data_IF_830589445359
#
_entry.id   IF_830589445359
#
_cell.length_a   1.000
_cell.length_b   1.000
_cell.length_c   1.000
_cell.angle_alpha   90.00
_cell.angle_beta   90.00
_cell.angle_gamma   90.00
#
_symmetry.space_group_name_H-M   'P 1'
#
loop_
_entity.id
_entity.type
_entity.pdbx_description
1 polymer ?
#
# COMPACT_ATOMS: atom_id res chain seq x y z
N UNK A 1 -29.76 49.30 -59.54
CA UNK A 1 -30.09 47.92 -59.72
C UNK A 1 -28.69 47.69 -60.06
N UNK A 2 -28.12 47.18 -58.97
CA UNK A 2 -26.96 46.23 -58.40
C UNK A 2 -26.26 45.60 -57.53
N UNK A 3 -26.57 44.38 -57.67
CA UNK A 3 -25.98 43.30 -56.78
C UNK A 3 -25.07 43.43 -55.29
N UNK A 4 -26.44 42.88 -54.32
CA UNK A 4 -25.62 42.39 -53.20
C UNK A 4 -24.64 41.15 -53.58
N UNK A 5 -23.51 41.47 -52.67
CA UNK A 5 -22.58 40.53 -53.17
C UNK A 5 -22.79 39.36 -51.91
N UNK A 6 -23.03 38.05 -51.89
CA UNK A 6 -23.17 36.88 -51.21
C UNK A 6 -21.42 36.70 -50.67
N UNK A 7 -21.55 36.33 -49.46
CA UNK A 7 -20.45 36.27 -48.61
C UNK A 7 -20.67 34.69 -48.77
N UNK A 8 -19.59 34.08 -49.50
CA UNK A 8 -19.87 32.30 -49.45
C UNK A 8 -19.10 32.05 -47.99
N UNK A 9 -19.55 30.54 -47.77
CA UNK A 9 -18.87 29.89 -46.27
C UNK A 9 -17.89 28.92 -46.57
N UNK A 10 -16.81 29.55 -46.84
CA UNK A 10 -15.51 28.61 -46.99
C UNK A 10 -14.38 28.49 -46.16
N UNK A 11 -15.24 29.44 -44.98
CA UNK A 11 -14.08 29.34 -43.78
C UNK A 11 -14.51 28.14 -42.79
N UNK A 12 -15.84 27.42 -42.79
CA UNK A 12 -16.49 26.34 -42.16
C UNK A 12 -15.86 24.79 -42.65
N UNK A 13 -16.07 24.65 -44.06
CA UNK A 13 -15.43 23.77 -44.73
C UNK A 13 -14.15 23.07 -44.12
N UNK A 14 -12.75 23.70 -43.62
CA UNK A 14 -11.66 23.86 -43.37
C UNK A 14 -11.49 23.39 -42.13
N UNK A 15 -12.56 23.60 -40.83
CA UNK A 15 -12.54 22.76 -39.81
C UNK A 15 -13.45 21.31 -39.90
N UNK A 16 -13.46 20.92 -40.72
CA UNK A 16 -14.42 19.62 -40.67
C UNK A 16 -13.55 18.13 -41.64
N UNK A 17 -12.15 18.23 -41.67
CA UNK A 17 -11.56 17.61 -42.49
C UNK A 17 -10.74 17.01 -41.14
N UNK A 18 -11.76 15.24 -40.90
CA UNK A 18 -10.67 14.52 -39.77
C UNK A 18 -9.32 14.51 -40.35
N UNK A 19 -8.18 14.80 -39.88
CA UNK A 19 -7.07 14.79 -39.76
C UNK A 19 -6.80 13.01 -39.68
N UNK A 20 -6.58 12.83 -40.76
CA UNK A 20 -5.63 11.27 -41.30
C UNK A 20 -4.59 11.16 -40.94
N UNK A 21 -4.16 12.07 -39.65
CA UNK A 21 -2.90 11.53 -39.02
C UNK A 21 -3.18 9.77 -38.93
N UNK A 22 -1.31 9.28 -39.33
CA UNK A 22 -1.48 8.09 -39.03
C UNK A 22 -1.71 7.99 -37.27
N UNK A 23 -2.39 7.25 -37.17
CA UNK A 23 -2.19 6.47 -35.67
C UNK A 23 -0.67 5.82 -35.64
N UNK A 24 0.48 6.57 -35.13
CA UNK A 24 1.38 6.03 -35.10
C UNK A 24 1.30 5.28 -33.66
N UNK A 25 0.58 3.48 -34.07
CA UNK A 25 0.69 2.89 -33.05
C UNK A 25 2.64 2.92 -32.97
N UNK A 26 2.68 3.41 -31.81
CA UNK A 26 4.03 3.26 -31.17
C UNK A 26 4.23 1.34 -30.61
N UNK A 27 4.21 0.70 -32.04
CA UNK A 27 4.69 -0.97 -31.32
C UNK A 27 6.39 -0.29 -31.06
N UNK A 28 6.72 -0.28 -29.81
CA UNK A 28 8.13 -0.33 -29.27
C UNK A 28 8.56 -2.08 -29.81
N UNK A 29 9.56 -2.27 -30.43
CA UNK A 29 10.29 -2.99 -31.15
C UNK A 29 10.08 -3.80 -30.03
N UNK A 30 10.12 -5.17 -30.52
CA UNK A 30 9.66 -6.23 -29.45
C UNK A 30 11.76 -6.48 -29.62
N UNK A 31 11.92 -6.59 -28.16
CA UNK A 31 13.35 -6.91 -27.71
C UNK A 31 13.59 -8.26 -28.04
N UNK A 32 14.66 -8.74 -29.03
CA UNK A 32 15.04 -9.59 -30.26
C UNK A 32 16.24 -10.35 -29.58
N UNK A 33 17.00 -9.66 -28.50
CA UNK A 33 17.60 -10.67 -27.60
C UNK A 33 17.32 -10.71 -26.17
N UNK A 34 18.43 -10.28 -25.42
CA UNK A 34 17.38 -10.75 -23.76
C UNK A 34 17.18 -8.91 -23.61
N UNK A 35 15.85 -9.35 -23.11
CA UNK A 35 15.45 -7.76 -22.50
C UNK A 35 14.87 -8.18 -20.88
N UNK A 36 15.46 -7.88 -19.58
CA UNK A 36 14.96 -8.34 -17.95
C UNK A 36 14.35 -6.46 -17.98
N UNK A 37 12.95 -7.05 -17.17
CA UNK A 37 12.26 -6.09 -16.60
C UNK A 37 11.92 -6.48 -15.02
N UNK A 38 12.17 -5.73 -14.41
CA UNK A 38 11.48 -6.19 -12.75
C UNK A 38 10.25 -5.79 -12.85
N UNK A 39 9.07 -6.89 -12.92
CA UNK A 39 7.88 -6.27 -13.86
C UNK A 39 6.56 -6.04 -12.43
N UNK A 40 6.82 -7.34 -11.25
CA UNK A 40 6.30 -6.84 -9.83
C UNK A 40 7.23 -7.21 -8.74
N UNK A 41 6.45 -6.58 -7.97
CA UNK A 41 7.08 -6.61 -6.41
C UNK A 41 6.14 -6.62 -5.59
N UNK A 42 5.89 -7.69 -4.63
CA UNK A 42 5.06 -7.54 -3.74
C UNK A 42 5.33 -8.17 -2.37
N UNK A 43 4.65 -7.99 -1.38
CA UNK A 43 4.95 -8.71 0.03
C UNK A 43 4.13 -9.61 0.56
N UNK A 44 4.72 -10.67 1.03
CA UNK A 44 3.90 -11.85 1.68
C UNK A 44 4.61 -11.80 3.01
N UNK A 45 4.01 -12.58 4.22
CA UNK A 45 4.52 -13.64 5.13
C UNK A 45 5.01 -14.78 5.16
N UNK A 46 5.96 -15.29 5.32
CA UNK A 46 6.52 -16.76 5.23
C UNK A 46 5.83 -17.82 5.87
N UNK A 47 5.16 -17.82 6.92
CA UNK A 47 4.37 -18.45 7.65
C UNK A 47 3.32 -17.66 8.03
N UNK A 48 2.38 -18.42 8.28
CA UNK A 48 0.74 -18.60 8.61
C UNK A 48 0.12 -17.65 9.70
N UNK A 49 1.38 -17.83 10.46
CA UNK A 49 1.12 -17.25 11.70
C UNK A 49 1.09 -15.73 11.82
N UNK A 50 1.73 -15.23 11.30
CA UNK A 50 2.23 -13.51 11.35
C UNK A 50 1.44 -13.20 9.70
N UNK A 51 1.47 -14.26 8.76
CA UNK A 51 0.31 -13.99 8.02
C UNK A 51 -0.93 -13.64 8.55
N UNK A 52 -1.62 -14.62 9.06
CA UNK A 52 -2.58 -14.02 10.23
C UNK A 52 -2.99 -12.78 10.79
N UNK A 53 -2.18 -12.74 11.63
CA UNK A 53 -2.04 -11.52 12.44
C UNK A 53 -1.73 -9.79 11.70
N UNK A 54 -1.00 -9.93 10.52
CA UNK A 54 -0.65 -8.38 10.08
C UNK A 54 -0.88 -8.29 8.44
N UNK A 55 -1.16 -9.54 8.14
CA UNK A 55 -1.64 -9.29 6.39
C UNK A 55 -2.72 -8.23 6.12
N UNK A 56 -4.16 -8.09 7.03
CA UNK A 56 -5.22 -7.39 6.96
C UNK A 56 -5.27 -5.56 6.40
N UNK A 57 -4.22 -5.36 7.01
CA UNK A 57 -3.67 -3.81 7.08
C UNK A 57 -2.10 -3.80 6.66
N UNK A 58 -1.58 -4.85 5.81
CA UNK A 58 -0.59 -5.17 4.88
C UNK A 58 -0.92 -4.65 3.61
N UNK A 59 0.04 -4.49 2.88
CA UNK A 59 0.21 -4.62 0.96
C UNK A 59 0.10 -5.95 0.96
N UNK A 60 -0.22 -7.14 1.58
CA UNK A 60 -0.08 -8.25 1.13
C UNK A 60 -1.51 -8.89 0.99
N UNK A 61 -1.77 -9.01 -0.59
CA UNK A 61 -2.72 -9.00 -1.25
C UNK A 61 -2.62 -10.35 -2.09
N UNK A 62 -3.68 -11.09 -2.90
CA UNK A 62 -4.83 -11.21 -2.38
C UNK A 62 -4.93 -11.57 -0.96
N UNK A 63 -5.68 -11.47 -0.25
CA UNK A 63 -6.25 -11.84 1.09
C UNK A 63 -7.31 -13.17 0.94
N UNK A 64 -7.18 -14.10 1.53
CA UNK A 64 -7.80 -15.47 1.45
C UNK A 64 -9.49 -14.97 2.11
N UNK A 65 -10.70 -15.46 1.31
CA UNK A 65 -11.77 -15.20 1.87
C UNK A 65 -12.12 -13.82 2.10
N UNK A 66 -11.32 -12.40 2.05
CA UNK A 66 -11.95 -11.21 2.34
C UNK A 66 -11.19 -10.41 0.79
N UNK A 67 -12.30 -9.31 0.55
CA UNK A 67 -12.45 -8.63 -0.55
C UNK A 67 -11.69 -7.34 -0.12
N UNK A 68 -10.30 -7.30 0.18
CA UNK A 68 -9.87 -5.82 0.64
C UNK A 68 -9.05 -5.62 -0.51
N UNK A 69 -9.34 -4.19 -1.94
CA UNK A 69 -9.14 -4.08 -2.86
C UNK A 69 -7.37 -3.51 -2.12
N UNK A 70 -6.40 -3.66 -3.22
CA UNK A 70 -4.99 -3.98 -3.56
C UNK A 70 -4.48 -2.45 -3.19
N UNK A 71 -4.76 -1.87 -3.33
CA UNK A 71 -4.75 -0.51 -2.81
C UNK A 71 -5.10 0.10 -1.48
N UNK A 72 -5.59 -0.98 -0.76
CA UNK A 72 -6.44 -0.29 0.49
C UNK A 72 -5.46 -1.22 1.48
N UNK A 73 -4.46 -0.70 1.67
CA UNK A 73 -3.38 -0.55 2.86
C UNK A 73 -2.35 -0.06 3.76
N UNK A 74 -2.17 0.20 4.43
CA UNK A 74 -1.39 1.34 5.82
C UNK A 74 0.05 1.17 5.87
N UNK A 75 0.73 -0.41 5.94
CA UNK A 75 1.94 -0.79 6.06
C UNK A 75 2.15 -1.98 4.71
N UNK A 76 3.20 -2.24 4.83
CA UNK A 76 4.12 -3.18 3.87
C UNK A 76 4.70 -4.77 4.96
N UNK A 77 5.25 -4.14 6.24
CA UNK A 77 5.50 -4.86 7.17
C UNK A 77 5.36 -4.43 8.50
N UNK A 78 5.83 -5.20 9.39
CA UNK A 78 5.90 -4.52 10.94
C UNK A 78 7.14 -4.91 11.43
N UNK A 79 7.85 -3.94 12.55
CA UNK A 79 9.33 -4.38 12.53
C UNK A 79 9.33 -5.14 13.82
N UNK A 80 10.47 -5.94 13.71
CA UNK A 80 10.64 -7.35 14.06
C UNK A 80 9.96 -8.80 13.58
N UNK A 81 9.20 -8.35 12.81
CA UNK A 81 8.33 -9.35 11.86
C UNK A 81 9.12 -9.67 10.75
N UNK A 82 8.94 -11.27 10.31
CA UNK A 82 9.54 -11.75 8.94
C UNK A 82 8.92 -11.85 7.93
N UNK A 83 9.40 -11.01 7.09
CA UNK A 83 8.51 -10.71 5.51
C UNK A 83 9.07 -11.06 4.21
N UNK A 84 8.67 -11.14 3.49
CA UNK A 84 9.17 -11.86 2.43
C UNK A 84 8.67 -11.04 0.99
N UNK A 85 9.65 -10.61 0.50
CA UNK A 85 10.11 -9.98 -0.83
C UNK A 85 9.74 -10.82 -1.70
N UNK A 86 8.71 -10.85 -2.54
CA UNK A 86 8.49 -11.77 -3.90
C UNK A 86 8.81 -10.31 -5.41
N UNK A 87 9.65 -10.98 -5.89
CA UNK A 87 10.19 -10.36 -7.37
C UNK A 87 9.69 -11.16 -8.32
N UNK A 88 9.14 -10.57 -8.87
CA UNK A 88 9.20 -10.97 -10.53
C UNK A 88 9.74 -10.24 -11.73
N UNK A 89 10.15 -11.04 -12.40
CA UNK A 89 11.75 -10.67 -13.76
C UNK A 89 11.33 -11.36 -14.72
N UNK A 90 10.55 -10.30 -15.60
CA UNK A 90 10.54 -10.83 -16.93
C UNK A 90 11.64 -11.04 -18.18
N UNK A 91 11.63 -11.67 -18.87
CA UNK A 91 12.61 -11.47 -19.88
C UNK A 91 11.83 -11.15 -20.98
N UNK A 92 11.60 -10.10 -21.55
CA UNK A 92 10.40 -9.38 -22.59
C UNK A 92 11.03 -10.03 -24.12
N UNK A 93 12.28 -10.39 -23.72
CA UNK A 93 13.38 -10.46 -25.28
C UNK A 93 12.99 -12.28 -25.82
N UNK A 94 13.59 -12.21 -26.58
CA UNK A 94 13.50 -13.38 -27.20
C UNK A 94 14.69 -14.85 -27.46
N UNK A 95 15.48 -14.54 -26.73
CA UNK A 95 16.80 -15.33 -26.33
C UNK A 95 16.55 -15.40 -24.58
N UNK A 96 17.41 -16.88 -24.38
CA UNK A 96 17.38 -16.88 -22.86
C UNK A 96 18.41 -16.27 -22.36
N UNK A 97 18.35 -15.95 -20.95
CA UNK A 97 19.27 -15.07 -19.92
C UNK A 97 20.21 -15.78 -19.64
N UNK A 98 21.35 -15.35 -19.24
CA UNK A 98 22.15 -16.15 -18.17
C UNK A 98 21.83 -16.22 -17.19
N UNK A 99 22.80 -16.48 -15.94
CA UNK A 99 22.70 -16.37 -14.86
C UNK A 99 22.10 -14.83 -14.36
N UNK A 100 21.14 -14.29 -14.10
CA UNK A 100 20.50 -13.05 -13.56
C UNK A 100 20.58 -12.70 -12.17
N UNK A 101 21.69 -11.53 -11.79
CA UNK A 101 21.91 -11.23 -10.74
C UNK A 101 20.83 -9.94 -10.31
N UNK A 102 19.97 -10.12 -8.94
CA UNK A 102 19.14 -9.32 -8.43
C UNK A 102 19.62 -8.57 -7.15
N UNK A 103 20.26 -7.36 -7.45
CA UNK A 103 20.09 -6.51 -6.15
C UNK A 103 19.16 -5.69 -5.46
N UNK A 104 18.78 -6.20 -4.48
CA UNK A 104 17.89 -5.70 -3.31
C UNK A 104 18.25 -4.90 -2.32
N UNK A 105 17.82 -3.53 -2.37
CA UNK A 105 18.02 -2.35 -1.16
C UNK A 105 17.13 -2.02 -0.66
N UNK A 106 16.96 -1.61 0.47
CA UNK A 106 16.21 -0.70 1.31
C UNK A 106 16.96 -0.08 1.48
N UNK A 107 16.17 1.51 1.17
CA UNK A 107 16.57 2.74 1.79
C UNK A 107 15.69 3.19 2.65
N UNK A 108 16.97 3.83 3.65
CA UNK A 108 15.73 4.63 4.66
C UNK A 108 15.68 6.46 4.07
N UNK A 109 14.42 6.66 4.15
CA UNK A 109 14.35 8.09 3.09
C UNK A 109 14.80 9.33 3.63
N UNK A 110 14.79 9.33 4.82
CA UNK A 110 15.49 10.58 5.96
C UNK A 110 17.25 10.40 6.31
N UNK A 111 17.93 9.54 5.71
CA UNK A 111 19.41 9.44 5.97
C UNK A 111 19.68 9.02 4.36
N UNK A 112 21.14 9.67 3.76
CA UNK A 112 21.78 9.80 2.86
C UNK A 112 22.62 8.25 2.96
N UNK A 113 22.23 7.56 2.46
CA UNK A 113 23.26 6.07 2.49
C UNK A 113 22.76 4.99 3.55
N UNK A 114 21.87 5.34 4.42
CA UNK A 114 21.26 3.91 5.63
C UNK A 114 20.88 3.20 4.76
N UNK A 115 21.51 2.20 4.24
CA UNK A 115 20.47 1.01 3.66
C UNK A 115 19.94 -0.46 5.18
N UNK A 116 18.79 -0.17 4.90
CA UNK A 116 18.17 -1.49 5.90
C UNK A 116 18.45 -2.86 5.15
N UNK A 117 18.08 -2.93 4.48
CA UNK A 117 18.76 -4.19 3.49
C UNK A 117 19.72 -3.58 2.30
N UNK A 118 20.59 -5.13 2.15
CA UNK A 118 21.26 -4.76 1.12
C UNK A 118 21.64 -6.22 0.52
N UNK A 119 21.60 -6.97 -0.33
CA UNK A 119 21.55 -8.48 -0.77
C UNK A 119 21.16 -8.26 -2.30
N UNK A 120 22.33 -9.00 -2.54
CA UNK A 120 22.24 -10.01 -3.75
C UNK A 120 22.21 -11.15 -3.84
N UNK A 121 21.20 -11.37 -5.18
CA UNK A 121 20.83 -13.04 -5.14
C UNK A 121 21.17 -13.06 -7.01
N UNK A 122 21.56 -14.51 -7.46
CA UNK A 122 21.21 -15.37 -7.99
C UNK A 122 20.82 -15.78 -8.58
N UNK A 123 19.75 -15.78 -9.58
CA UNK A 123 18.52 -16.20 -9.92
C UNK A 123 19.03 -17.70 -11.37
N UNK A 124 18.06 -18.69 -11.42
CA UNK A 124 18.97 -19.48 -13.07
C UNK A 124 18.05 -18.71 -14.15
N UNK A 125 19.15 -18.91 -15.53
CA UNK A 125 18.29 -18.44 -16.63
C UNK A 125 16.66 -18.18 -16.93
N UNK A 126 16.69 -17.06 -17.07
CA UNK A 126 15.05 -16.92 -17.69
C UNK A 126 15.09 -17.07 -19.26
N UNK A 127 13.87 -18.08 -19.60
CA UNK A 127 13.88 -18.20 -21.16
C UNK A 127 13.26 -16.50 -22.00
N UNK A 128 13.22 -16.95 -23.02
CA UNK A 128 12.69 -15.38 -23.93
C UNK A 128 11.17 -15.67 -23.58
N UNK A 129 10.28 -14.49 -23.29
CA UNK A 129 9.36 -14.19 -23.33
C UNK A 129 8.44 -14.98 -22.26
N UNK A 130 9.44 -15.10 -21.09
CA UNK A 130 8.93 -15.65 -20.07
C UNK A 130 9.23 -14.85 -18.26
N UNK A 131 8.23 -15.54 -17.68
CA UNK A 131 8.96 -14.59 -16.27
C UNK A 131 9.59 -15.92 -14.67
N UNK A 132 10.33 -15.03 -14.10
CA UNK A 132 11.10 -16.36 -12.93
C UNK A 132 10.55 -15.41 -11.60
N UNK A 133 9.76 -15.35 -10.77
CA UNK A 133 9.92 -15.32 -9.43
C UNK A 133 11.07 -15.65 -8.45
N UNK A 134 11.45 -14.69 -7.67
CA UNK A 134 12.34 -15.08 -6.59
C UNK A 134 11.99 -14.44 -5.53
N UNK A 135 12.48 -14.97 -3.87
CA UNK A 135 11.96 -14.64 -2.45
C UNK A 135 13.43 -14.09 -2.06
N UNK A 136 13.12 -12.89 -0.83
CA UNK A 136 13.83 -12.29 0.01
C UNK A 136 13.09 -12.21 1.35
N UNK A 137 13.65 -12.92 2.51
CA UNK A 137 13.17 -13.04 3.82
C UNK A 137 14.19 -11.94 4.29
N UNK A 138 13.30 -10.88 4.92
CA UNK A 138 13.77 -10.16 5.84
C UNK A 138 12.91 -9.37 6.67
N UNK A 139 13.85 -9.30 7.83
CA UNK A 139 13.07 -8.84 9.29
C UNK A 139 13.70 -7.57 9.57
N UNK A 140 12.24 -6.33 9.14
CA UNK A 140 12.64 -5.46 9.32
C UNK A 140 13.16 -5.10 10.74
N UNK A 141 14.29 -3.84 11.15
CA UNK A 141 14.61 -3.73 12.30
C UNK A 141 14.24 -2.16 12.56
N UNK A 142 13.88 -1.50 11.71
CA UNK A 142 13.88 0.06 11.38
C UNK A 142 12.40 0.56 11.21
N UNK A 143 11.16 1.07 11.87
CA UNK A 143 10.12 1.16 11.40
C UNK A 143 10.38 2.74 10.82
N UNK A 144 8.92 2.81 9.52
CA UNK A 144 8.62 4.30 9.16
C UNK A 144 8.63 4.07 7.27
N UNK A 145 8.64 5.17 6.53
CA UNK A 145 8.86 5.01 5.33
C UNK A 145 10.53 4.92 4.34
N UNK A 146 10.36 3.78 3.98
CA UNK A 146 11.57 3.47 3.07
C UNK A 146 11.35 3.59 1.57
N UNK A 147 12.31 3.45 0.94
CA UNK A 147 12.36 3.11 -0.84
C UNK A 147 12.92 1.47 -0.76
N UNK A 148 12.54 0.92 -1.89
CA UNK A 148 12.85 -0.46 -2.18
C UNK A 148 13.23 -0.04 -3.18
N UNK A 149 14.48 -0.79 -3.67
CA UNK A 149 14.96 -0.56 -4.99
C UNK A 149 15.48 -2.35 -5.60
N UNK A 150 14.69 -2.71 -6.61
CA UNK A 150 15.23 -3.83 -7.58
C UNK A 150 16.07 -3.63 -8.48
N UNK A 151 17.51 -4.11 -8.70
CA UNK A 151 18.09 -3.70 -10.24
C UNK A 151 18.34 -5.04 -10.38
N UNK A 152 18.11 -5.76 -11.85
CA UNK A 152 18.59 -7.12 -12.20
C UNK A 152 19.68 -6.58 -13.11
N UNK A 153 20.56 -7.55 -13.24
CA UNK A 153 21.66 -7.60 -14.29
C UNK A 153 21.99 -9.00 -14.76
N UNK A 154 22.43 -8.77 -15.91
CA UNK A 154 22.63 -10.02 -16.62
C UNK A 154 24.01 -9.63 -17.24
N UNK A 155 25.12 -10.87 -17.43
CA UNK A 155 26.11 -10.80 -18.28
C UNK A 155 26.56 -10.70 -19.47
N UNK A 156 25.20 -11.58 -20.53
CA UNK A 156 25.19 -11.27 -21.58
C UNK A 156 24.70 -10.11 -22.33
N UNK A 157 24.63 -9.32 -21.69
CA UNK A 157 24.21 -8.06 -21.89
C UNK A 157 22.51 -7.74 -22.04
N UNK A 158 22.01 -6.88 -22.22
CA UNK A 158 20.46 -6.46 -22.17
C UNK A 158 20.10 -5.54 -23.13
N UNK A 159 19.08 -5.90 -24.17
CA UNK A 159 18.78 -4.38 -25.57
C UNK A 159 18.16 -3.56 -24.49
N UNK A 160 17.64 -3.20 -23.32
CA UNK A 160 17.17 -2.10 -22.65
C UNK A 160 17.73 -2.15 -21.06
N UNK A 161 18.22 -1.52 -20.43
CA UNK A 161 19.28 -1.30 -19.41
C UNK A 161 17.76 -0.58 -18.40
N UNK A 162 17.07 0.24 -19.33
CA UNK A 162 16.65 1.44 -18.51
C UNK A 162 15.09 0.64 -17.19
N UNK A 163 14.98 -0.49 -17.54
CA UNK A 163 13.78 -1.39 -17.27
C UNK A 163 14.52 -2.49 -16.63
N UNK A 164 15.76 -2.43 -16.30
CA UNK A 164 16.51 -3.56 -15.27
C UNK A 164 16.83 -2.34 -13.93
N UNK A 165 15.72 -1.79 -13.51
CA UNK A 165 15.42 -1.05 -12.43
C UNK A 165 13.83 -0.69 -12.32
N UNK A 166 13.46 -1.62 -10.76
CA UNK A 166 12.44 -0.81 -10.47
C UNK A 166 12.42 -0.44 -8.91
N UNK A 167 11.85 0.71 -8.10
CA UNK A 167 11.32 1.14 -7.37
C UNK A 167 10.16 1.21 -6.51
N UNK A 168 9.65 0.77 -5.20
CA UNK A 168 8.67 0.78 -4.52
C UNK A 168 8.42 1.74 -3.43
N UNK A 169 7.63 1.93 -2.88
CA UNK A 169 7.13 2.64 -1.27
C UNK A 169 7.50 1.79 -0.76
N UNK A 170 7.99 1.59 0.84
CA UNK A 170 8.27 0.81 1.60
C UNK A 170 7.85 0.95 2.91
N UNK A 171 6.36 0.57 3.55
CA UNK A 171 6.18 1.16 5.01
C UNK A 171 6.20 -0.07 5.89
N UNK A 172 7.11 0.03 7.22
CA UNK A 172 7.17 -0.55 8.17
C UNK A 172 7.13 -0.33 9.61
N UNK A 173 5.38 -0.53 10.13
CA UNK A 173 5.00 -0.17 11.17
C UNK A 173 6.16 -0.51 12.76
N UNK A 174 6.10 0.67 13.70
CA UNK A 174 6.30 0.32 14.42
C UNK A 174 6.15 -0.71 15.60
N UNK A 175 4.43 -0.61 15.34
CA UNK A 175 3.39 -0.73 16.00
C UNK A 175 2.01 -1.65 15.94
N UNK A 176 1.26 -2.69 15.60
CA UNK A 176 0.13 -3.03 15.24
C UNK A 176 -0.90 -3.67 16.47
N UNK A 177 -1.77 -2.94 16.06
CA UNK A 177 -2.72 -3.76 17.11
C UNK A 177 -4.11 -4.52 16.22
N UNK A 178 -4.04 -5.80 16.70
CA UNK A 178 -5.31 -6.26 16.25
C UNK A 178 -6.75 -6.48 17.03
N UNK A 179 -6.44 -5.33 18.34
CA UNK A 179 -7.90 -5.04 18.84
C UNK A 179 -8.35 -6.26 19.08
N UNK A 180 -7.38 -7.91 19.86
CA UNK A 180 -7.93 -8.66 20.51
C UNK A 180 -7.81 -8.75 21.68
N UNK A 181 -6.92 -7.43 22.33
CA UNK A 181 -7.27 -7.31 24.16
C UNK A 181 -7.34 -6.07 24.34
N UNK A 182 -8.05 -5.71 25.49
CA UNK A 182 -8.63 -4.22 25.76
C UNK A 182 -7.94 -3.45 26.71
N UNK A 183 -6.93 -4.89 27.74
CA UNK A 183 -6.33 -4.57 28.68
C UNK A 183 -4.95 -3.28 28.66
N UNK A 184 -4.45 -2.85 27.50
CA UNK A 184 -3.81 -2.08 27.98
C UNK A 184 -4.09 -0.85 27.70
N UNK A 185 -5.06 -1.08 26.79
CA UNK A 185 -6.38 0.30 26.81
C UNK A 185 -6.97 0.86 27.96
N UNK A 186 -7.44 1.61 28.00
CA UNK A 186 -8.45 2.67 29.03
C UNK A 186 -9.73 2.96 27.99
N UNK A 187 -10.67 2.25 28.61
CA UNK A 187 -12.49 2.48 28.01
C UNK A 187 -13.37 3.05 29.34
N UNK A 188 -13.93 3.97 28.35
CA UNK A 188 -15.32 4.16 29.39
C UNK A 188 -16.64 4.05 28.18
N UNK A 189 -17.85 3.74 29.11
CA UNK A 189 -19.09 3.44 28.49
C UNK A 189 -19.38 2.34 27.77
N UNK A 190 -19.52 1.88 26.60
CA UNK A 190 -20.33 0.37 26.20
C UNK A 190 -18.55 0.11 24.96
N UNK A 191 -17.64 0.43 25.50
CA UNK A 191 -16.25 -0.26 24.38
C UNK A 191 -16.24 -1.75 25.33
N UNK A 192 -16.08 -2.18 24.33
CA UNK A 192 -15.80 -3.94 24.20
C UNK A 192 -15.31 -4.76 23.31
N UNK A 193 -14.55 -5.27 23.68
CA UNK A 193 -14.27 -6.58 22.51
C UNK A 193 -15.49 -7.52 22.05
N UNK A 194 -15.30 -7.34 20.64
CA UNK A 194 -16.30 -8.27 19.98
C UNK A 194 -16.08 -8.93 19.04
N UNK A 195 -16.50 -10.39 18.78
CA UNK A 195 -15.91 -11.43 17.83
C UNK A 195 -16.72 -11.47 16.95
N UNK A 196 -17.98 -10.61 16.69
CA UNK A 196 -19.45 -10.67 15.63
C UNK A 196 -18.96 -9.44 14.21
N UNK A 197 -17.98 -8.30 15.22
CA UNK A 197 -17.37 -7.24 14.37
C UNK A 197 -15.94 -7.08 13.90
N UNK A 198 -15.23 -8.37 13.44
CA UNK A 198 -14.24 -8.18 13.98
C UNK A 198 -13.31 -7.75 12.10
N UNK A 199 -12.67 -7.30 11.54
CA UNK A 199 -11.72 -6.97 10.60
C UNK A 199 -10.90 -8.27 10.26
N UNK A 200 -10.27 -8.34 11.74
CA UNK A 200 -8.88 -9.12 12.14
C UNK A 200 -8.67 -9.86 13.40
N UNK A 201 -7.88 -11.32 13.10
CA UNK A 201 -7.86 -11.70 14.36
C UNK A 201 -9.25 -12.21 15.14
N UNK A 202 -10.23 -11.50 14.90
CA UNK A 202 -11.47 -13.17 15.02
C UNK A 202 -11.57 -11.75 16.54
N UNK A 203 -11.40 -10.66 16.60
CA UNK A 203 -11.80 -9.74 17.71
C UNK A 203 -11.70 -7.80 17.06
N UNK A 204 -12.74 -7.03 18.04
CA UNK A 204 -12.34 -5.91 17.57
C UNK A 204 -13.10 -4.76 18.43
N UNK A 205 -12.58 -4.07 18.84
CA UNK A 205 -13.10 -2.30 19.84
C UNK A 205 -13.96 -1.90 19.17
N UNK A 206 -15.26 -2.51 19.93
CA UNK A 206 -16.79 -1.84 19.45
C UNK A 206 -17.30 -1.66 20.39
N UNK A 207 -17.99 -0.43 20.01
CA UNK A 207 -19.60 0.00 20.70
C UNK A 207 -20.51 -0.76 20.29
N UNK A 208 -21.83 -1.33 20.89
CA UNK A 208 -22.88 -1.46 20.11
C UNK A 208 -22.67 -3.68 20.44
N UNK A 209 -23.68 -4.11 19.99
CA UNK A 209 -23.79 -5.68 20.11
C UNK A 209 -23.62 -6.15 18.88
N UNK A 210 -22.56 -5.93 17.99
CA UNK A 210 -22.35 -6.58 16.76
C UNK A 210 -23.03 -6.16 15.61
N UNK A 211 -23.15 -7.42 14.59
CA UNK A 211 -23.79 -6.78 13.25
C UNK A 211 -24.86 -5.39 13.09
N UNK A 212 -25.51 -6.18 14.19
CA UNK A 212 -27.03 -5.30 14.61
C UNK A 212 -26.84 -4.45 15.77
N UNK A 213 -26.37 -4.05 16.18
CA UNK A 213 -25.62 -3.01 17.65
C UNK A 213 -26.75 -2.18 17.68
N UNK A 214 -27.64 -2.09 18.92
CA UNK A 214 -27.73 -1.05 19.48
C UNK A 214 -27.41 -0.32 20.83
N UNK A 215 -27.09 0.88 20.59
CA UNK A 215 -26.06 1.63 21.95
C UNK A 215 -26.97 2.48 22.55
N UNK A 216 -26.44 3.11 24.36
CA UNK A 216 -27.10 4.17 24.57
C UNK A 216 -27.60 5.05 24.08
N UNK A 217 -29.06 5.72 24.14
CA UNK A 217 -29.22 7.34 23.37
C UNK A 217 -28.36 8.13 24.38
N UNK A 218 -27.76 9.22 23.74
CA UNK A 218 -27.07 10.41 24.17
C UNK A 218 -25.54 10.05 25.06
N UNK A 219 -25.00 8.96 24.61
CA UNK A 219 -23.97 8.76 25.44
C UNK A 219 -22.57 8.76 25.05
N UNK A 220 -21.94 8.81 25.56
CA UNK A 220 -20.22 9.38 25.44
C UNK A 220 -19.59 8.17 25.81
N UNK A 221 -18.94 7.39 24.90
CA UNK A 221 -18.01 6.52 25.10
C UNK A 221 -16.66 6.87 24.66
N UNK A 222 -15.45 6.53 25.54
CA UNK A 222 -14.26 7.13 25.24
C UNK A 222 -13.33 5.87 25.56
N UNK A 223 -12.44 5.46 24.64
CA UNK A 223 -11.57 4.36 24.50
C UNK A 223 -9.83 5.71 24.19
N UNK A 224 -9.38 4.97 25.16
CA UNK A 224 -8.03 5.54 25.23
C UNK A 224 -6.60 4.94 24.96
N UNK A 225 -5.88 4.77 24.14
CA UNK A 225 -4.99 3.67 23.95
C UNK A 225 -3.51 4.52 25.10
N UNK A 226 -2.97 3.01 25.25
CA UNK A 226 -1.20 2.86 25.72
C UNK A 226 -1.05 4.58 25.51
N UNK A 227 0.02 5.29 26.02
CA UNK A 227 1.28 5.87 25.70
C UNK A 227 2.02 5.43 24.31
N UNK A 228 1.88 5.55 23.09
CA UNK A 228 2.66 5.23 22.54
C UNK A 228 4.10 6.23 22.05
N UNK A 229 5.12 5.59 22.73
CA UNK A 229 6.72 6.03 22.43
C UNK A 229 6.52 6.40 20.93
N UNK A 230 6.58 7.60 20.29
CA UNK A 230 6.44 8.66 18.83
C UNK A 230 7.79 9.03 18.87
N UNK A 231 8.73 8.83 19.74
CA UNK A 231 10.18 9.59 19.85
C UNK A 231 10.89 8.88 18.46
N UNK A 232 11.19 10.38 17.35
CA UNK A 232 12.39 10.09 16.46
C UNK A 232 13.34 9.58 16.92
N UNK A 233 14.24 9.12 16.43
CA UNK A 233 16.03 8.98 17.17
C UNK A 233 16.76 10.35 16.31
N UNK A 234 15.76 11.33 15.10
CA UNK A 234 16.48 12.41 14.48
C UNK A 234 15.66 13.57 14.88
N UNK A 235 17.06 14.56 14.84
CA UNK A 235 16.20 16.04 15.81
C UNK A 235 16.21 16.78 14.38
N UNK A 236 14.85 17.07 14.22
CA UNK A 236 13.85 18.07 12.68
C UNK A 236 13.83 16.93 12.11
N UNK A 237 12.88 15.72 12.51
CA UNK A 237 12.41 14.82 11.12
C UNK A 237 11.79 15.71 9.69
N UNK A 238 11.87 14.99 9.11
CA UNK A 238 11.38 15.58 7.10
C UNK A 238 9.91 14.78 7.70
N UNK A 239 9.84 14.15 8.37
CA UNK A 239 8.14 13.69 8.44
C UNK A 239 7.22 13.50 9.74
N UNK A 240 5.51 13.90 9.71
CA UNK A 240 5.27 13.36 10.80
C UNK A 240 5.29 11.90 11.29
N UNK A 241 5.07 11.20 12.30
CA UNK A 241 5.01 10.43 12.73
C UNK A 241 3.23 10.40 13.17
N UNK A 242 2.97 8.97 11.90
CA UNK A 242 1.49 8.82 11.19
C UNK A 242 0.85 7.32 12.84
N UNK A 243 -0.44 7.65 12.67
CA UNK A 243 -1.24 6.56 13.33
C UNK A 243 -2.26 6.18 11.99
N UNK A 244 -2.54 5.20 11.87
CA UNK A 244 -3.72 4.43 10.66
C UNK A 244 -4.36 3.71 11.67
N UNK A 245 -5.45 3.47 11.73
CA UNK A 245 -6.80 2.72 11.62
C UNK A 245 -7.62 2.36 10.60
N UNK A 246 -8.17 1.34 10.30
CA UNK A 246 -9.30 0.45 9.79
C UNK A 246 -10.96 0.78 10.51
N UNK A 247 -11.54 1.39 9.89
CA UNK A 247 -12.90 2.01 10.55
C UNK A 247 -13.90 1.40 9.33
N UNK A 248 -15.17 0.15 10.47
CA UNK A 248 -16.02 -0.28 9.98
C UNK A 248 -17.65 0.08 10.75
N UNK A 249 -18.50 0.49 10.45
CA UNK A 249 -19.84 0.48 11.45
C UNK A 249 -20.59 2.17 10.71
N UNK A 250 -21.97 1.95 11.32
CA UNK A 250 -22.92 3.02 11.11
C UNK A 250 -23.12 3.47 12.24
N UNK A 251 -22.87 4.82 12.15
CA UNK A 251 -24.06 5.74 13.28
C UNK A 251 -25.25 6.12 13.05
N UNK A 252 -25.86 6.66 13.85
CA UNK A 252 -27.45 7.26 13.25
C UNK A 252 -27.26 8.37 13.51
N UNK A 253 -28.14 9.03 12.51
CA UNK A 253 -28.04 10.95 12.50
C UNK A 253 -27.98 11.42 14.27
N UNK A 254 -27.04 11.85 13.90
CA UNK A 254 -26.48 12.48 15.31
C UNK A 254 -25.80 12.19 16.10
N UNK A 255 -25.14 10.72 15.57
CA UNK A 255 -24.00 10.52 16.34
C UNK A 255 -22.45 10.32 15.51
N UNK A 256 -21.67 10.97 16.24
CA UNK A 256 -20.14 11.16 15.82
C UNK A 256 -18.99 10.50 16.62
N UNK A 257 -18.38 9.55 15.64
CA UNK A 257 -16.82 9.24 15.98
C UNK A 257 -15.86 10.16 15.95
N UNK A 258 -15.42 10.44 17.01
CA UNK A 258 -13.96 11.52 17.04
C UNK A 258 -12.64 10.66 17.35
N UNK A 259 -11.51 11.53 16.33
CA UNK A 259 -9.71 11.12 17.27
C UNK A 259 -9.58 12.03 17.83
N UNK A 260 -8.81 11.36 18.63
CA UNK A 260 -8.25 13.20 19.55
C UNK A 260 -6.87 12.43 19.60
N UNK A 261 -5.75 13.64 19.48
CA UNK A 261 -4.02 13.24 19.71
C UNK A 261 -3.90 14.04 21.01
N UNK A 262 -3.16 13.46 22.03
CA UNK A 262 -3.09 14.62 23.09
C UNK A 262 -1.40 15.28 22.94
N UNK A 263 -0.94 15.88 22.91
CA UNK A 263 0.00 17.30 22.73
C UNK A 263 0.90 16.71 23.98
N UNK A 264 1.90 17.89 23.40
CA UNK A 264 3.10 17.73 24.22
C UNK A 264 2.66 18.89 25.89
N UNK A 265 1.99 19.56 25.42
CA UNK A 265 1.31 20.27 26.37
C UNK A 265 0.18 19.52 27.81
N UNK A 266 -0.34 18.63 26.89
CA UNK A 266 -1.36 17.44 27.64
C UNK A 266 -2.90 18.11 27.56
N UNK A 267 -2.93 19.09 25.85
CA UNK A 267 -3.99 19.05 25.56
C UNK A 267 -4.54 18.24 24.55
N UNK A 268 -6.15 17.82 24.56
CA UNK A 268 -6.81 17.03 23.40
C UNK A 268 -7.39 17.88 22.11
N UNK A 269 -6.01 17.25 20.78
CA UNK A 269 -6.58 17.70 19.52
C UNK A 269 -7.51 16.78 19.13
N UNK A 270 -8.92 17.68 18.20
CA UNK A 270 -9.76 16.54 17.49
C UNK A 270 -8.77 16.74 16.03
N UNK A 271 -8.45 15.20 15.41
CA UNK A 271 -7.95 15.03 14.09
C UNK A 271 -8.74 14.28 13.27
N UNK A 272 -9.87 13.87 13.61
CA UNK A 272 -10.82 13.56 12.51
C UNK A 272 -12.16 13.59 13.49
N UNK A 273 -13.70 13.68 12.34
CA UNK A 273 -14.83 13.09 12.65
C UNK A 273 -15.40 12.41 11.90
N UNK A 274 -16.18 11.56 11.93
CA UNK A 274 -17.02 10.13 11.29
C UNK A 274 -18.44 10.23 11.70
N UNK A 275 -19.03 10.75 10.97
CA UNK A 275 -20.47 10.35 11.12
C UNK A 275 -21.83 9.92 10.21
N UNK A 276 -21.02 8.80 9.36
CA UNK A 276 -21.73 8.28 8.35
C UNK A 276 -21.70 6.91 8.69
N UNK A 277 -21.91 6.29 7.38
CA UNK A 277 -22.11 4.44 7.67
C UNK A 277 -21.12 4.32 6.52
N UNK A 278 -20.36 3.60 6.83
CA UNK A 278 -18.99 2.70 6.51
C UNK A 278 -18.42 1.63 6.20
N UNK A 279 -18.97 0.63 5.67
CA UNK A 279 -19.01 -0.54 5.18
C UNK A 279 -19.42 -1.55 5.97
N UNK A 280 -20.58 -1.34 6.44
CA UNK A 280 -21.29 -1.97 7.77
C UNK A 280 -22.15 -3.53 7.43
N UNK A 281 -21.61 -3.80 6.12
CA UNK A 281 -22.10 -5.02 6.00
C UNK A 281 -21.05 -6.11 5.42
N UNK A 282 -19.46 -5.70 5.25
CA UNK A 282 -18.55 -5.94 4.78
C UNK A 282 -18.52 -6.89 2.68
N UNK A 283 -19.58 -6.67 2.77
CA UNK A 283 -20.14 -7.29 1.20
C UNK A 283 -19.15 -6.70 0.03
N UNK A 284 -19.15 -5.11 -0.16
CA UNK A 284 -18.74 -5.01 -0.94
C UNK A 284 -16.43 -4.77 -0.89
N UNK A 285 -16.34 -4.61 0.63
CA UNK A 285 -14.92 -4.77 0.27
C UNK A 285 -14.04 -3.50 -0.02
#
# INVERSE_FOLDING_TARGET
MRAMKRITPIILIALLLPSLLPMVNATSGRAVNIDLDVTDISITYPDSTNQSMYQMFSSNYPIASFNKPENLYVTDGVIGVEMNINIDITNLGNMQSGNVEVYVVVLHNEYTRFELLNTTKTINPIPGSSTSSMDILWTPYYSGNHTLQITVSNPLGDDDNSNNFQSRHLTVVYLYDNCIDLSQWTSSGDWKLNSDAYISQMNSFHIGNGQFSGYSNSMTSVLTSPVFNLADDVNNPNAAIGYSFFYTGGSNTGDEMKGYIKDAMGNWDETFTLSTVIDNNFQDG
#
